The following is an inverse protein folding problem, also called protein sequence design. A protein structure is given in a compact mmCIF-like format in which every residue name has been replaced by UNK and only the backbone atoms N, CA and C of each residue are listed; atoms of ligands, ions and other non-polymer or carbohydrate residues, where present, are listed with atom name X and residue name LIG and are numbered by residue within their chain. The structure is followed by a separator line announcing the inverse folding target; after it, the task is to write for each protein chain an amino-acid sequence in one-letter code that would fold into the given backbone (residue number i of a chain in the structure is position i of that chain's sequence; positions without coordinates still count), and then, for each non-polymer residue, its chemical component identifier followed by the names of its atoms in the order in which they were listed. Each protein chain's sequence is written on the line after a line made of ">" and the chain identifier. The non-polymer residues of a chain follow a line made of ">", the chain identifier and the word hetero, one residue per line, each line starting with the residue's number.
data_IF_860518177673
#
_entry.id   IF_860518177673
#
_cell.length_a   1.000
_cell.length_b   1.000
_cell.length_c   1.000
_cell.angle_alpha   90.00
_cell.angle_beta   90.00
_cell.angle_gamma   90.00
#
_symmetry.space_group_name_H-M   'P 1'
#
loop_
_entity.id
_entity.type
_entity.pdbx_description
1 polymer ?
#
# COMPACT_ATOMS: atom_id res chain seq x y z
N UNK A 1 -38.99 5.55 9.70
CA UNK A 1 -37.61 6.01 9.58
C UNK A 1 -36.91 4.74 8.96
N UNK A 2 -35.78 5.24 8.46
CA UNK A 2 -34.10 4.57 8.29
C UNK A 2 -33.70 4.85 9.53
N UNK A 3 -33.17 3.49 10.01
CA UNK A 3 -32.08 3.05 10.80
C UNK A 3 -30.94 2.69 10.13
N UNK A 4 -29.68 3.45 10.50
CA UNK A 4 -28.54 3.09 9.81
C UNK A 4 -27.83 1.86 11.02
N UNK A 5 -26.83 1.29 10.47
CA UNK A 5 -26.11 0.19 11.58
C UNK A 5 -24.46 0.63 10.99
N UNK A 6 -23.74 0.89 12.21
CA UNK A 6 -22.28 0.98 11.60
C UNK A 6 -21.67 -0.64 10.84
N UNK A 7 -20.67 -0.51 10.42
CA UNK A 7 -19.42 -1.62 9.57
C UNK A 7 -19.15 -1.92 10.27
N UNK A 8 -18.24 -3.04 10.88
CA UNK A 8 -16.80 -2.73 11.31
C UNK A 8 -15.53 -3.62 10.22
N UNK A 9 -14.55 -3.44 10.58
CA UNK A 9 -13.38 -3.11 9.63
C UNK A 9 -13.49 -4.73 9.75
N UNK A 10 -13.10 -5.42 10.04
CA UNK A 10 -13.23 -7.13 9.75
C UNK A 10 -14.20 -7.98 8.81
N UNK A 11 -15.48 -6.68 8.76
CA UNK A 11 -16.75 -6.76 7.97
C UNK A 11 -16.51 -6.55 6.30
N UNK A 12 -15.72 -5.76 6.10
CA UNK A 12 -14.94 -5.19 4.71
C UNK A 12 -14.03 -5.90 4.11
N UNK A 13 -14.67 -6.72 2.91
CA UNK A 13 -13.27 -7.13 2.05
C UNK A 13 -13.47 -6.20 0.80
N UNK A 14 -12.27 -6.78 -0.51
CA UNK A 14 -11.91 -5.80 -1.40
C UNK A 14 -13.56 -5.62 -2.46
N UNK A 15 -13.77 -6.78 -2.44
CA UNK A 15 -15.38 -6.79 -3.46
C UNK A 15 -16.41 -5.97 -3.00
N UNK A 16 -16.75 -6.35 -1.53
CA UNK A 16 -18.11 -5.42 -0.84
C UNK A 16 -17.62 -3.54 -1.43
N UNK A 17 -16.44 -3.88 -0.95
CA UNK A 17 -15.69 -2.03 -1.15
C UNK A 17 -15.85 -1.74 -2.35
N UNK A 18 -15.18 -2.48 -3.87
CA UNK A 18 -15.70 -2.18 -4.58
C UNK A 18 -16.73 -2.06 -5.59
N UNK A 19 -17.84 -3.00 -4.80
CA UNK A 19 -19.38 -2.93 -5.31
C UNK A 19 -19.82 -1.92 -4.88
N UNK A 20 -19.36 -1.41 -3.32
CA UNK A 20 -19.84 0.06 -3.32
C UNK A 20 -19.70 0.85 -3.65
N UNK A 21 -18.47 1.27 -4.22
CA UNK A 21 -17.75 2.47 -5.20
C UNK A 21 -17.97 2.28 -6.18
N UNK A 22 -18.44 1.37 -7.19
CA UNK A 22 -19.43 1.43 -8.13
C UNK A 22 -20.76 1.58 -8.35
N UNK A 23 -21.44 1.70 -6.88
CA UNK A 23 -23.11 1.66 -6.87
C UNK A 23 -23.00 3.03 -7.09
N UNK A 24 -22.01 3.95 -6.23
CA UNK A 24 -22.04 5.65 -6.07
C UNK A 24 -21.41 6.11 -7.27
N UNK A 25 -21.10 5.52 -8.60
CA UNK A 25 -20.28 5.92 -9.68
C UNK A 25 -18.86 6.06 -9.66
N UNK A 26 -18.14 5.35 -8.85
CA UNK A 26 -16.82 5.60 -9.02
C UNK A 26 -16.14 4.49 -9.67
N UNK A 27 -15.44 4.17 -10.55
CA UNK A 27 -14.03 3.22 -11.20
C UNK A 27 -13.34 3.05 -10.29
N UNK A 28 -12.48 3.08 -9.12
CA UNK A 28 -11.82 3.10 -8.60
C UNK A 28 -12.05 1.34 -7.89
N UNK A 29 -10.85 0.62 -7.27
CA UNK A 29 -10.63 0.07 -6.09
C UNK A 29 -10.86 0.87 -5.02
N UNK A 30 -11.43 0.06 -3.64
CA UNK A 30 -11.14 0.96 -2.52
C UNK A 30 -9.72 1.28 -1.90
N UNK A 31 -9.41 2.47 -1.76
CA UNK A 31 -8.28 2.76 -0.27
C UNK A 31 -8.98 2.46 0.83
N UNK A 32 -8.56 0.98 1.59
CA UNK A 32 -8.35 1.18 2.43
C UNK A 32 -7.12 2.44 3.28
N UNK A 33 -8.05 3.19 3.98
CA UNK A 33 -7.44 4.38 4.60
C UNK A 33 -7.34 3.89 5.82
N UNK A 34 -6.09 3.54 6.34
CA UNK A 34 -5.69 3.08 7.96
C UNK A 34 -6.53 4.42 8.65
N UNK A 35 -7.04 4.06 9.50
CA UNK A 35 -7.84 5.27 9.75
C UNK A 35 -7.59 5.88 11.17
N UNK A 36 -7.40 7.39 10.54
CA UNK A 36 -7.56 8.35 11.95
C UNK A 36 -8.21 8.70 12.69
N UNK A 37 -8.29 8.11 13.76
CA UNK A 37 -9.36 8.03 14.62
C UNK A 37 -10.21 6.60 15.32
N UNK A 38 -11.09 7.27 16.18
CA UNK A 38 -11.67 6.13 16.83
C UNK A 38 -13.23 5.82 16.45
N UNK A 39 -13.87 4.88 17.40
CA UNK A 39 -15.14 4.70 16.60
C UNK A 39 -16.40 6.05 17.26
N UNK A 40 -15.84 6.75 18.02
CA UNK A 40 -16.54 8.19 18.22
C UNK A 40 -16.65 9.00 17.31
N UNK A 41 -15.24 8.97 16.54
CA UNK A 41 -15.27 10.01 15.39
C UNK A 41 -16.41 9.90 14.34
N UNK A 42 -16.26 8.73 13.73
CA UNK A 42 -17.18 8.13 13.03
C UNK A 42 -18.84 7.47 12.97
N UNK A 43 -19.02 6.82 14.00
CA UNK A 43 -20.02 6.38 14.60
C UNK A 43 -21.25 7.38 14.79
N UNK A 44 -22.27 6.54 14.65
CA UNK A 44 -23.56 7.39 15.50
C UNK A 44 -23.81 6.68 16.99
N UNK A 45 -23.13 7.82 17.92
CA UNK A 45 -23.48 7.52 19.20
C UNK A 45 -24.82 6.38 19.75
N UNK A 46 -24.80 5.82 20.42
CA UNK A 46 -25.42 4.73 20.87
C UNK A 46 -26.49 3.80 19.97
N UNK A 47 -25.89 3.47 19.09
CA UNK A 47 -26.12 2.32 18.05
C UNK A 47 -25.84 0.72 18.72
N UNK A 48 -27.08 0.48 19.29
CA UNK A 48 -27.09 -1.32 19.92
C UNK A 48 -26.82 -2.55 18.94
N UNK A 49 -26.01 -2.12 18.27
CA UNK A 49 -25.88 -3.41 16.87
C UNK A 49 -24.48 -2.56 16.03
N UNK A 50 -23.94 -3.71 15.45
CA UNK A 50 -22.51 -3.59 14.62
C UNK A 50 -23.03 -4.69 13.36
N UNK A 51 -22.55 -4.56 11.99
CA UNK A 51 -22.54 -5.22 11.02
C UNK A 51 -21.21 -5.41 10.96
N UNK A 52 -21.12 -7.23 10.93
CA UNK A 52 -19.42 -8.05 11.21
C UNK A 52 -19.91 -8.32 9.58
N UNK A 53 -18.80 -9.10 9.07
CA UNK A 53 -18.61 -10.07 8.28
C UNK A 53 -19.45 -10.18 6.90
N UNK A 54 -18.81 -8.94 6.00
CA UNK A 54 -19.81 -8.93 5.06
C UNK A 54 -19.53 -9.56 3.82
N UNK A 55 -20.05 -10.60 2.93
CA UNK A 55 -20.12 -11.07 1.76
C UNK A 55 -20.86 -11.04 0.66
N UNK A 56 -20.24 -10.50 -0.06
CA UNK A 56 -20.79 -10.19 -1.42
C UNK A 56 -21.00 -10.63 -2.92
N UNK A 57 -21.63 -10.53 -3.70
CA UNK A 57 -21.34 -11.06 -5.49
C UNK A 57 -20.12 -10.10 -5.77
N UNK A 58 -19.02 -10.31 -6.66
CA UNK A 58 -17.89 -9.64 -7.06
C UNK A 58 -18.21 -8.29 -7.68
N UNK A 59 -19.86 -7.93 -8.15
CA UNK A 59 -20.00 -7.36 -9.13
C UNK A 59 -21.58 -6.50 -8.64
N UNK A 60 -22.22 -7.10 -7.46
CA UNK A 60 -23.25 -6.18 -6.57
C UNK A 60 -23.74 -5.70 -5.27
N UNK A 61 -24.08 -5.12 -5.01
CA UNK A 61 -24.25 -5.11 -3.14
C UNK A 61 -25.95 -5.70 -3.35
N UNK A 62 -26.47 -6.57 -4.55
CA UNK A 62 -27.47 -7.48 -4.30
C UNK A 62 -27.71 -8.64 -3.73
N UNK A 63 -28.10 -9.03 -2.76
CA UNK A 63 -27.68 -10.15 -2.13
C UNK A 63 -26.45 -10.61 -1.17
N UNK A 64 -26.08 -9.63 -0.50
CA UNK A 64 -24.88 -9.85 0.55
C UNK A 64 -25.75 -10.43 1.01
N UNK A 65 -24.91 -11.01 1.58
CA UNK A 65 -25.09 -11.78 3.26
C UNK A 65 -24.15 -11.11 4.21
N UNK A 66 -24.76 -11.32 5.11
CA UNK A 66 -23.49 -10.12 6.41
C UNK A 66 -24.23 -10.55 8.07
N UNK A 67 -23.33 -10.53 9.23
CA UNK A 67 -23.52 -10.90 10.60
C UNK A 67 -23.85 -9.80 11.47
N UNK A 68 -24.77 -9.14 12.77
CA UNK A 68 -24.90 -8.36 13.23
C UNK A 68 -24.50 -9.02 14.84
N UNK A 69 -23.88 -7.90 15.41
CA UNK A 69 -23.13 -8.30 16.87
C UNK A 69 -24.32 -7.30 17.75
N UNK A 70 -24.93 -7.16 18.57
CA UNK A 70 -24.82 -6.29 19.70
C UNK A 70 -23.45 -5.31 20.09
N UNK A 71 -22.09 -6.03 20.11
CA UNK A 71 -21.20 -4.91 21.03
C UNK A 71 -21.25 -4.04 19.75
N UNK A 72 -19.73 -3.05 20.40
CA UNK A 72 -19.49 -2.47 18.99
C UNK A 72 -17.64 -2.44 18.17
N UNK A 73 -17.58 -1.65 17.21
CA UNK A 73 -16.58 -2.44 16.47
C UNK A 73 -15.30 -2.36 17.01
N UNK A 74 -15.07 -2.15 18.29
CA UNK A 74 -13.55 -2.22 18.76
C UNK A 74 -12.48 -3.01 19.11
N UNK A 75 -13.87 -4.32 19.14
CA UNK A 75 -12.82 -5.77 19.13
C UNK A 75 -12.78 -6.12 17.40
N UNK A 76 -12.92 -5.70 16.71
CA UNK A 76 -12.85 -5.92 15.07
C UNK A 76 -12.40 -4.55 14.08
N UNK A 77 -11.23 -4.28 15.14
CA UNK A 77 -10.52 -3.33 14.47
C UNK A 77 -11.04 -1.93 13.91
N UNK A 78 -12.00 -1.48 14.69
CA UNK A 78 -12.52 -0.30 14.77
C UNK A 78 -13.78 -0.13 13.43
N UNK A 79 -14.63 1.06 13.17
CA UNK A 79 -15.66 1.08 12.42
C UNK A 79 -14.74 0.82 10.86
N UNK A 80 -15.68 0.43 9.85
CA UNK A 80 -14.88 0.16 8.42
C UNK A 80 -14.79 1.94 7.90
N UNK A 81 -13.85 1.99 7.38
CA UNK A 81 -13.40 3.24 6.51
C UNK A 81 -12.17 2.84 5.16
N UNK A 82 -13.06 3.49 4.06
CA UNK A 82 -12.57 3.42 2.85
C UNK A 82 -12.87 4.30 1.82
N UNK A 83 -11.26 4.80 1.51
CA UNK A 83 -11.91 5.70 0.27
C UNK A 83 -12.63 5.36 -1.40
N UNK A 84 -13.41 5.81 -1.85
CA UNK A 84 -14.02 5.52 -3.03
C UNK A 84 -13.08 7.04 -3.45
N UNK A 85 -12.28 6.61 -4.29
CA UNK A 85 -11.73 7.28 -5.39
C UNK A 85 -12.85 8.39 -6.89
N UNK A 86 -12.92 9.15 -6.70
CA UNK A 86 -13.41 9.60 -7.93
C UNK A 86 -12.78 9.39 -9.12
N UNK A 87 -13.52 9.03 -10.16
CA UNK A 87 -13.80 8.75 -12.06
C UNK A 87 -12.82 9.84 -11.85
N UNK A 88 -11.14 9.46 -12.04
CA UNK A 88 -10.10 10.10 -12.80
C UNK A 88 -10.49 10.24 -14.40
N UNK A 89 -11.58 10.94 -14.91
CA UNK A 89 -11.87 11.08 -16.21
C UNK A 89 -10.94 11.97 -16.83
N UNK A 90 -9.41 11.32 -16.41
CA UNK A 90 -8.39 11.68 -17.24
C UNK A 90 -8.55 10.92 -18.57
N UNK A 91 -9.21 11.45 -19.92
CA UNK A 91 -8.83 11.50 -20.67
C UNK A 91 -8.83 10.03 -21.83
N UNK A 92 -9.58 9.14 -22.00
CA UNK A 92 -9.18 8.18 -23.47
C UNK A 92 -8.22 9.51 -23.95
N UNK A 93 -6.52 9.15 -23.69
CA UNK A 93 -5.67 9.50 -23.57
C UNK A 93 -4.84 9.16 -25.12
N UNK A 94 -5.20 9.82 -26.56
CA UNK A 94 -4.37 9.53 -27.44
C UNK A 94 -2.64 9.33 -26.99
N UNK A 95 -2.00 8.26 -27.39
CA UNK A 95 -0.42 7.90 -26.77
C UNK A 95 0.04 8.11 -27.88
N UNK A 96 0.91 8.80 -28.53
CA UNK A 96 1.34 8.97 -29.61
C UNK A 96 2.10 7.51 -29.84
N UNK A 97 1.98 6.84 -31.23
CA UNK A 97 2.29 5.51 -31.29
C UNK A 97 3.90 5.08 -30.92
N UNK A 98 4.20 4.51 -29.97
CA UNK A 98 5.30 3.45 -29.81
C UNK A 98 5.70 3.41 -28.38
N UNK A 99 5.78 4.51 -27.93
CA UNK A 99 7.09 4.43 -26.70
C UNK A 99 6.76 4.61 -25.16
N UNK A 100 5.44 4.36 -24.77
CA UNK A 100 4.98 4.69 -23.58
C UNK A 100 4.16 3.14 -22.94
N UNK A 101 4.93 2.76 -22.03
CA UNK A 101 4.22 2.21 -21.09
C UNK A 101 3.90 2.44 -19.90
N UNK A 102 2.65 2.73 -19.39
CA UNK A 102 2.32 3.62 -18.35
C UNK A 102 1.39 2.81 -16.97
N UNK A 103 1.25 3.24 -15.49
CA UNK A 103 0.61 3.09 -14.96
C UNK A 103 -0.83 3.63 -15.35
N UNK A 104 -1.87 2.99 -14.96
CA UNK A 104 -3.58 3.09 -15.44
C UNK A 104 -4.46 2.99 -13.95
N UNK A 105 -5.48 3.48 -13.88
CA UNK A 105 -6.55 3.20 -12.09
C UNK A 105 -5.24 3.50 -11.44
N UNK A 106 -4.03 4.19 -10.98
CA UNK A 106 -2.96 3.88 -10.17
C UNK A 106 -3.55 4.58 -8.19
N UNK A 107 -3.53 4.00 -7.60
CA UNK A 107 -3.59 4.69 -6.28
C UNK A 107 -2.42 5.08 -6.01
N UNK A 108 -2.35 6.43 -4.84
CA UNK A 108 -1.26 6.99 -4.67
C UNK A 108 -1.68 6.98 -2.88
N UNK A 109 -0.39 6.58 -2.41
CA UNK A 109 -0.50 6.91 -0.67
C UNK A 109 0.30 7.79 -0.77
N UNK A 110 -0.16 8.69 -0.05
CA UNK A 110 0.46 9.70 0.69
C UNK A 110 0.77 9.28 2.55
N UNK A 111 2.13 9.73 2.89
CA UNK A 111 2.22 9.37 4.35
C UNK A 111 2.23 11.27 4.83
N UNK A 112 1.98 11.41 5.84
CA UNK A 112 1.08 12.91 6.03
C UNK A 112 2.25 13.38 7.02
N UNK A 113 3.40 12.41 7.51
CA UNK A 113 4.73 13.17 8.00
C UNK A 113 5.59 13.08 7.09
N UNK A 114 6.10 12.67 6.62
CA UNK A 114 7.20 12.28 5.11
C UNK A 114 7.04 13.13 4.00
N UNK A 115 7.29 14.11 3.59
CA UNK A 115 7.25 15.04 2.41
C UNK A 115 7.45 14.11 1.18
N UNK A 116 6.84 13.12 0.96
CA UNK A 116 7.24 12.42 -0.68
C UNK A 116 6.06 11.58 -0.92
N UNK A 117 6.36 12.13 -2.04
CA UNK A 117 4.64 10.70 -3.17
C UNK A 117 5.51 9.60 -3.22
N UNK A 118 5.10 8.84 -2.61
CA UNK A 118 5.59 7.17 -1.71
C UNK A 118 5.80 5.78 -3.15
N UNK A 119 4.04 5.48 -2.96
CA UNK A 119 4.00 4.15 -3.64
C UNK A 119 2.21 4.63 -4.67
N UNK A 120 3.11 3.93 -6.13
CA UNK A 120 1.95 3.98 -6.86
C UNK A 120 1.59 2.74 -7.37
N UNK A 121 0.74 2.31 -6.90
CA UNK A 121 0.49 0.88 -7.34
C UNK A 121 -1.08 0.75 -8.20
N UNK A 122 -1.03 -0.13 -9.59
CA UNK A 122 -1.77 0.11 -10.81
C UNK A 122 -2.00 -0.90 -11.83
N UNK A 123 -2.15 -0.93 -12.59
CA UNK A 123 -2.30 -1.48 -13.74
C UNK A 123 -0.97 -1.08 -14.67
N UNK A 124 -0.45 -2.11 -15.66
CA UNK A 124 0.52 -1.65 -16.76
C UNK A 124 -0.31 -1.60 -18.01
N UNK A 125 -0.04 -0.51 -18.52
CA UNK A 125 -1.01 -0.68 -19.81
C UNK A 125 0.47 -0.16 -21.18
N UNK A 126 -0.33 -0.72 -22.32
CA UNK A 126 0.81 -0.18 -23.71
C UNK A 126 -0.27 0.24 -24.14
N UNK A 127 1.10 1.64 -25.21
CA UNK A 127 0.09 1.91 -25.90
C UNK A 127 0.32 1.36 -27.21
N UNK A 128 -0.80 1.20 -28.23
CA UNK A 128 -1.05 0.39 -29.55
C UNK A 128 -2.32 1.15 -30.59
N UNK A 129 -1.97 1.47 -31.40
CA UNK A 129 -2.34 1.81 -32.52
C UNK A 129 -3.24 3.31 -31.96
N UNK A 130 -2.06 4.01 -30.91
CA UNK A 130 -3.23 5.56 -30.37
C UNK A 130 -3.54 5.29 -29.22
N UNK A 131 -3.69 4.19 -28.49
CA UNK A 131 -4.63 3.42 -27.91
C UNK A 131 -3.99 2.93 -26.52
N UNK A 132 -4.42 2.78 -25.37
CA UNK A 132 -3.94 2.07 -24.36
C UNK A 132 -4.33 1.34 -23.94
N UNK A 133 -3.65 0.35 -23.66
CA UNK A 133 -4.24 -1.71 -23.81
C UNK A 133 -3.72 -2.11 -22.64
N UNK A 134 -4.52 -2.93 -21.55
CA UNK A 134 -3.91 -3.45 -20.98
C UNK A 134 -3.10 -4.65 -20.65
N UNK A 135 -1.77 -4.73 -20.32
CA UNK A 135 -1.03 -6.07 -20.48
C UNK A 135 -1.54 -7.39 -19.40
N UNK A 136 -1.47 -8.37 -20.28
CA UNK A 136 -1.96 -9.48 -19.14
C UNK A 136 -0.26 -10.43 -18.37
N UNK A 137 -0.48 -10.80 -17.04
CA UNK A 137 0.40 -10.97 -16.31
C UNK A 137 1.10 -12.96 -17.21
N UNK A 138 0.01 -13.16 -18.20
CA UNK A 138 0.45 -14.89 -18.81
C UNK A 138 1.30 -14.74 -20.20
N UNK A 139 2.27 -16.20 -20.05
CA UNK A 139 3.27 -16.21 -21.16
C UNK A 139 3.91 -15.11 -21.64
N UNK A 140 4.17 -14.21 -21.08
CA UNK A 140 5.33 -12.74 -21.06
C UNK A 140 6.61 -13.10 -20.15
N UNK A 141 7.73 -12.90 -21.32
CA UNK A 141 8.79 -12.83 -20.60
C UNK A 141 9.71 -12.01 -19.75
N UNK A 142 9.28 -10.75 -20.49
CA UNK A 142 9.50 -9.52 -19.95
C UNK A 142 8.86 -8.69 -19.16
N UNK A 143 8.48 -9.59 -18.13
CA UNK A 143 7.11 -8.77 -17.20
C UNK A 143 7.95 -7.59 -15.96
N UNK A 144 8.82 -8.17 -15.63
CA UNK A 144 9.64 -7.55 -14.31
C UNK A 144 10.05 -6.24 -15.08
N UNK A 145 10.39 -6.47 -16.40
CA UNK A 145 11.34 -4.93 -17.34
C UNK A 145 10.06 -3.80 -17.72
N UNK A 146 9.10 -4.57 -18.31
CA UNK A 146 7.84 -3.95 -18.59
C UNK A 146 7.06 -3.20 -17.59
N UNK A 147 7.20 -4.28 -15.90
CA UNK A 147 6.44 -3.11 -14.64
C UNK A 147 8.17 -1.90 -14.19
N UNK A 148 8.92 -2.10 -14.48
CA UNK A 148 10.17 -1.28 -14.10
C UNK A 148 9.97 -0.18 -14.72
N UNK A 149 9.84 -0.47 -16.35
CA UNK A 149 9.02 0.81 -17.52
C UNK A 149 8.01 1.80 -16.95
N UNK A 150 7.01 0.76 -16.29
CA UNK A 150 5.44 1.51 -16.33
C UNK A 150 5.84 2.24 -14.83
N UNK A 151 6.88 1.93 -14.50
CA UNK A 151 7.00 3.20 -12.71
C UNK A 151 7.96 4.54 -13.06
N UNK A 152 9.14 3.90 -14.60
CA UNK A 152 9.91 5.16 -14.35
C UNK A 152 8.73 6.09 -15.18
N UNK A 153 8.34 5.89 -16.03
CA UNK A 153 7.38 6.80 -16.54
C UNK A 153 7.05 8.39 -15.87
N UNK A 154 6.76 8.04 -14.97
CA UNK A 154 6.65 9.35 -14.45
C UNK A 154 7.32 9.35 -13.82
N UNK A 155 8.10 8.71 -12.60
CA UNK A 155 8.93 8.84 -11.58
C UNK A 155 9.90 8.36 -11.32
N UNK A 156 11.40 9.31 -11.95
CA UNK A 156 13.11 8.41 -12.31
C UNK A 156 13.44 7.87 -10.99
N UNK A 157 13.67 6.02 -11.11
CA UNK A 157 14.24 6.08 -10.12
C UNK A 157 13.05 4.84 -8.85
N UNK A 158 11.73 4.91 -9.61
CA UNK A 158 10.91 4.45 -8.75
C UNK A 158 10.90 2.60 -9.14
N UNK A 159 11.47 2.01 -8.01
CA UNK A 159 11.01 0.29 -8.02
C UNK A 159 9.79 -0.12 -8.47
N UNK A 160 9.85 -1.12 -9.18
CA UNK A 160 8.89 -1.47 -9.52
C UNK A 160 8.82 -3.21 -8.82
N UNK A 161 7.49 -3.18 -8.18
CA UNK A 161 7.16 -4.67 -7.26
C UNK A 161 6.03 -5.58 -8.49
N UNK A 162 6.45 -6.67 -8.87
CA UNK A 162 4.81 -7.05 -9.65
C UNK A 162 3.85 -7.69 -8.20
N UNK A 163 2.27 -7.22 -8.50
CA UNK A 163 1.91 -7.61 -7.54
C UNK A 163 0.80 -8.61 -8.16
N UNK A 164 1.05 -10.11 -7.32
CA UNK A 164 0.79 -11.16 -7.70
C UNK A 164 -0.62 -10.91 -8.35
N UNK A 165 -1.19 -12.34 -8.22
CA UNK A 165 -2.75 -12.22 -9.54
C UNK A 165 -3.93 -12.24 -7.89
N UNK A 166 -4.54 -11.23 -8.12
CA UNK A 166 -5.47 -10.79 -7.24
C UNK A 166 -6.83 -9.80 -8.29
N UNK A 167 -8.10 -10.68 -7.53
CA UNK A 167 -9.06 -10.26 -8.21
C UNK A 167 -9.40 -8.58 -8.89
N UNK A 168 -8.74 -8.03 -7.72
CA UNK A 168 -8.12 -6.27 -8.54
C UNK A 168 -7.29 -5.92 -9.50
N UNK A 169 -6.87 -7.24 -10.08
CA UNK A 169 -6.61 -6.92 -11.79
C UNK A 169 -6.71 -8.06 -12.51
N UNK A 170 -7.89 -8.45 -11.98
CA UNK A 170 -8.69 -9.46 -12.85
C UNK A 170 -8.79 -9.06 -14.32
N UNK A 171 -9.51 -7.83 -14.45
CA UNK A 171 -10.41 -7.80 -15.55
C UNK A 171 -10.02 -6.81 -16.24
N UNK A 172 -9.54 -6.52 -17.96
CA UNK A 172 -9.51 -5.36 -18.35
C UNK A 172 -10.51 -3.98 -18.58
N UNK A 173 -9.91 -3.04 -18.54
CA UNK A 173 -11.28 -2.11 -18.54
C UNK A 173 -11.67 -1.68 -19.84
N UNK A 174 -11.26 -2.51 -21.17
CA UNK A 174 -11.42 -2.03 -22.31
C UNK A 174 -12.37 -3.53 -23.19
N UNK A 175 -11.52 -4.18 -22.69
CA UNK A 175 -12.42 -5.63 -23.31
C UNK A 175 -11.15 -6.09 -24.32
N UNK A 176 -10.13 -5.58 -24.34
CA UNK A 176 -9.04 -5.66 -25.32
C UNK A 176 -7.71 -5.85 -23.88
N UNK A 177 -6.90 -6.49 -24.66
CA UNK A 177 -5.77 -7.14 -23.78
C UNK A 177 -4.65 -7.20 -24.67
N UNK A 178 -3.20 -7.06 -24.68
CA UNK A 178 -1.87 -7.67 -24.98
C UNK A 178 -1.71 -8.64 -24.01
N UNK A 179 -0.95 -9.65 -24.97
CA UNK A 179 -0.70 -10.99 -24.41
C UNK A 179 1.04 -11.31 -24.74
N UNK A 180 1.57 -12.59 -24.28
CA UNK A 180 2.59 -12.91 -24.61
C UNK A 180 3.78 -11.70 -25.09
N UNK A 181 3.72 -10.77 -24.02
CA UNK A 181 4.74 -9.98 -24.48
C UNK A 181 6.20 -10.08 -24.27
N UNK A 182 7.19 -10.35 -25.70
CA UNK A 182 8.48 -10.04 -25.36
C UNK A 182 8.99 -9.13 -26.16
N UNK A 183 9.98 -8.63 -25.41
CA UNK A 183 10.69 -6.85 -25.94
C UNK A 183 12.18 -7.56 -25.74
N UNK A 184 12.62 -8.64 -25.30
CA UNK A 184 14.18 -9.14 -25.21
C UNK A 184 14.93 -8.20 -24.67
N UNK A 185 16.42 -7.97 -24.97
CA UNK A 185 17.06 -7.01 -24.08
C UNK A 185 16.79 -4.99 -24.07
N UNK A 186 15.86 -4.67 -25.08
CA UNK A 186 15.39 -3.32 -25.13
C UNK A 186 14.22 -2.89 -24.61
N UNK A 187 13.85 -2.87 -23.10
CA UNK A 187 12.53 -2.78 -22.92
C UNK A 187 12.18 -1.18 -22.60
N UNK A 188 12.71 -0.48 -23.03
CA UNK A 188 12.72 1.15 -23.15
C UNK A 188 11.19 1.33 -23.70
N UNK A 189 10.68 0.55 -24.49
CA UNK A 189 9.58 0.97 -25.55
C UNK A 189 8.36 -0.58 -26.15
N UNK A 190 7.21 -0.59 -25.88
CA UNK A 190 6.89 -1.57 -26.72
C UNK A 190 7.22 -1.64 -27.99
N UNK A 191 7.56 -0.99 -28.82
CA UNK A 191 8.59 -0.74 -29.57
C UNK A 191 9.28 -1.66 -29.89
N UNK A 192 9.93 -2.29 -30.81
CA UNK A 192 10.59 -3.93 -30.84
C UNK A 192 10.11 -4.93 -30.27
N UNK A 193 8.74 -4.82 -29.21
CA UNK A 193 8.16 -5.97 -28.62
C UNK A 193 7.53 -6.48 -29.58
N UNK A 194 7.61 -7.92 -29.50
CA UNK A 194 6.78 -8.78 -29.98
C UNK A 194 4.93 -8.87 -28.89
N UNK A 195 4.05 -9.10 -29.45
CA UNK A 195 2.89 -9.36 -28.88
C UNK A 195 1.24 -9.87 -29.38
N UNK A 196 0.51 -10.05 -28.87
CA UNK A 196 -0.71 -10.67 -29.04
C UNK A 196 -1.97 -9.76 -28.81
N UNK A 197 -2.35 -9.18 -29.76
CA UNK A 197 -3.82 -8.70 -29.30
C UNK A 197 -5.11 -9.51 -28.97
N UNK A 198 -5.61 -9.64 -28.15
CA UNK A 198 -6.94 -10.51 -27.53
C UNK A 198 -8.45 -9.76 -27.16
N UNK A 199 -9.45 -9.98 -27.82
CA UNK A 199 -10.24 -9.39 -26.96
C UNK A 199 -10.78 -10.46 -26.63
N UNK A 200 -10.30 -10.27 -24.87
CA UNK A 200 -10.90 -11.09 -23.97
C UNK A 200 -10.60 -10.01 -22.79
N UNK A 201 -11.92 -10.04 -21.85
CA UNK A 201 -11.80 -9.17 -20.45
C UNK A 201 -11.22 -9.71 -19.48
N UNK A 202 -10.84 -10.98 -19.23
CA UNK A 202 -10.30 -11.45 -18.03
C UNK A 202 -8.69 -12.37 -18.98
N UNK A 203 -7.78 -12.17 -18.10
CA UNK A 203 -6.39 -13.32 -18.61
C UNK A 203 -6.52 -14.18 -17.58
N UNK A 204 -5.73 -15.31 -18.32
CA UNK A 204 -5.31 -16.64 -16.91
C UNK A 204 -5.15 -16.49 -15.69
N UNK A 205 -3.97 -15.51 -16.36
CA UNK A 205 -2.80 -14.98 -14.94
C UNK A 205 -3.06 -13.69 -14.66
N UNK A 206 -4.40 -13.13 -15.08
CA UNK A 206 -4.34 -11.68 -14.34
C UNK A 206 -4.43 -10.90 -15.05
N UNK A 207 -4.54 -9.11 -15.50
CA UNK A 207 -3.83 -8.28 -15.50
C UNK A 207 -2.14 -8.03 -15.38
N UNK A 208 -1.39 -7.77 -15.63
CA UNK A 208 -0.46 -6.98 -15.25
C UNK A 208 -0.35 -5.98 -14.39
N UNK A 209 0.08 -6.08 -12.77
CA UNK A 209 -0.14 -4.52 -12.18
C UNK A 209 1.48 -4.80 -11.60
N UNK A 210 1.38 -3.49 -10.78
CA UNK A 210 2.91 -2.82 -10.50
C UNK A 210 2.74 -2.12 -9.39
N UNK A 211 3.29 -2.49 -8.49
CA UNK A 211 3.82 -1.14 -7.34
C UNK A 211 4.99 -0.29 -7.62
N UNK A 212 4.62 0.49 -7.52
CA UNK A 212 5.79 1.69 -8.03
C UNK A 212 6.06 2.31 -6.61
N UNK A 213 7.24 1.89 -6.26
CA UNK A 213 7.95 2.72 -5.21
C UNK A 213 8.72 3.54 -5.44
N UNK A 214 8.74 5.05 -4.57
CA UNK A 214 10.13 6.21 -5.37
C UNK A 214 10.95 5.73 -4.55
N UNK A 215 12.13 5.83 -5.16
CA UNK A 215 13.51 5.25 -4.33
C UNK A 215 13.94 6.40 -3.37
N UNK A 216 14.31 5.51 -2.35
CA UNK A 216 14.64 6.96 -1.39
C UNK A 216 16.41 6.79 -0.98
N UNK A 217 16.77 7.43 0.38
CA UNK A 217 18.45 7.95 -0.20
C UNK A 217 18.31 7.12 1.47
N UNK A 218 19.58 6.18 1.41
CA UNK A 218 19.83 5.33 2.79
C UNK A 218 19.37 5.64 4.23
N UNK A 219 19.84 6.69 4.87
CA UNK A 219 19.45 7.32 6.35
C UNK A 219 18.20 7.96 5.84
N UNK A 220 17.17 7.61 5.78
CA UNK A 220 15.79 7.72 5.78
C UNK A 220 15.09 7.15 6.32
N UNK A 221 14.08 7.58 7.13
CA UNK A 221 13.41 6.92 8.25
C UNK A 221 11.75 6.85 8.16
N UNK A 222 10.52 6.15 8.04
CA UNK A 222 9.50 5.83 7.88
C UNK A 222 8.56 5.22 8.84
N UNK A 223 7.53 5.77 9.09
CA UNK A 223 6.13 4.65 9.63
C UNK A 223 5.42 4.61 8.52
N UNK A 224 4.58 2.90 8.55
CA UNK A 224 4.01 2.78 7.51
C UNK A 224 2.60 2.14 8.12
N UNK A 225 1.14 2.31 7.79
CA UNK A 225 0.41 2.10 8.08
C UNK A 225 -0.09 3.14 9.64
N UNK A 226 0.17 4.00 9.26
CA UNK A 226 0.36 4.74 10.31
C UNK A 226 -1.34 5.05 11.31
N UNK A 227 -1.31 4.69 12.73
CA UNK A 227 -2.16 5.54 13.50
C UNK A 227 -2.41 6.35 14.52
N UNK A 228 -3.03 7.23 14.68
CA UNK A 228 -2.87 8.47 15.35
C UNK A 228 -3.92 8.29 17.07
N UNK A 229 -3.26 8.70 18.00
CA UNK A 229 -4.10 8.65 19.12
C UNK A 229 -3.75 9.53 19.60
N UNK A 230 -5.19 10.49 19.94
CA UNK A 230 -4.89 11.99 21.14
C UNK A 230 -5.67 11.66 22.28
N UNK A 231 -4.79 11.76 23.11
CA UNK A 231 -4.39 12.15 24.43
C UNK A 231 -5.53 13.04 25.10
N UNK A 232 -5.77 12.64 26.26
CA UNK A 232 -6.88 13.57 26.97
C UNK A 232 -6.62 15.09 27.02
N UNK A 233 -5.14 15.28 27.23
CA UNK A 233 -4.65 16.85 26.98
C UNK A 233 -4.42 17.63 25.83
N UNK A 234 -4.65 16.24 24.78
CA UNK A 234 -4.39 17.32 23.28
C UNK A 234 -3.57 16.73 22.63
N UNK A 235 -2.16 16.12 22.95
CA UNK A 235 -1.00 15.36 22.75
C UNK A 235 -1.67 14.26 21.79
N UNK A 236 -0.76 13.96 20.65
CA UNK A 236 -0.71 12.99 19.52
C UNK A 236 0.07 12.04 19.86
N UNK A 237 -0.12 10.51 19.92
CA UNK A 237 0.96 9.62 19.71
C UNK A 237 0.33 8.82 18.15
N UNK A 238 1.67 8.89 17.54
CA UNK A 238 1.57 7.92 16.12
C UNK A 238 2.27 6.77 16.07
N UNK A 239 1.98 5.65 15.64
CA UNK A 239 2.30 4.66 15.60
C UNK A 239 2.22 3.35 14.41
N UNK A 240 3.22 2.89 13.97
CA UNK A 240 3.52 2.43 12.81
C UNK A 240 4.34 1.45 12.61
N UNK A 241 4.81 0.76 12.00
CA UNK A 241 5.58 -0.24 11.51
C UNK A 241 7.22 0.69 11.17
N UNK A 242 8.03 0.20 11.56
CA UNK A 242 9.14 1.35 11.68
C UNK A 242 10.07 0.33 10.21
N UNK A 243 9.78 1.31 9.40
CA UNK A 243 10.98 1.24 8.34
C UNK A 243 11.86 2.28 7.73
N UNK A 244 13.29 1.66 7.24
CA UNK A 244 14.39 2.12 7.24
C UNK A 244 15.09 1.97 5.64
N UNK A 245 15.50 2.68 5.14
CA UNK A 245 15.94 2.75 3.76
C UNK A 245 17.53 2.49 3.82
N UNK A 246 17.82 1.28 3.43
CA UNK A 246 19.13 0.35 3.32
C UNK A 246 18.93 -0.08 1.67
N UNK A 247 20.49 0.97 0.92
CA UNK A 247 20.67 0.25 -0.27
C UNK A 247 19.26 0.95 -1.53
N UNK A 248 19.25 1.79 -0.97
CA UNK A 248 18.23 3.25 -1.54
C UNK A 248 16.84 2.42 -1.68
N UNK A 249 16.46 1.11 -1.14
CA UNK A 249 15.32 0.67 -0.68
C UNK A 249 14.47 0.29 0.55
N UNK A 250 13.38 0.42 1.19
CA UNK A 250 12.84 0.69 1.88
C UNK A 250 12.45 -1.15 2.83
N UNK A 251 12.92 -0.92 3.67
CA UNK A 251 12.88 -2.41 4.34
C UNK A 251 12.57 -2.26 5.95
N UNK A 252 11.43 -3.22 6.61
CA UNK A 252 11.56 -3.19 7.88
C UNK A 252 12.32 -3.72 9.07
N UNK A 253 12.21 -3.03 9.89
CA UNK A 253 13.34 -3.52 11.00
C UNK A 253 12.74 -4.76 12.30
N UNK A 254 13.60 -5.98 12.24
CA UNK A 254 12.96 -6.63 13.14
C UNK A 254 12.88 -6.79 14.50
N UNK A 255 11.47 -6.64 15.14
CA UNK A 255 11.62 -7.01 16.89
C UNK A 255 12.41 -7.30 17.30
N UNK A 256 13.18 -7.30 17.64
CA UNK A 256 14.21 -8.55 18.10
C UNK A 256 15.25 -7.62 19.61
N UNK A 257 15.92 -8.43 20.34
CA UNK A 257 16.77 -7.98 21.42
C UNK A 257 17.32 -6.50 21.14
N UNK A 258 17.66 -6.14 20.20
CA UNK A 258 18.60 -5.45 19.80
C UNK A 258 18.12 -3.86 19.84
N UNK A 259 16.38 -3.77 19.56
CA UNK A 259 15.65 -2.71 19.88
C UNK A 259 16.04 -1.75 21.19
N UNK A 260 16.11 -0.85 20.76
CA UNK A 260 16.42 0.16 22.38
C UNK A 260 15.53 1.76 21.83
N UNK A 261 15.60 2.26 23.45
CA UNK A 261 14.76 3.61 23.08
C UNK A 261 15.52 4.49 22.61
N UNK A 262 16.65 4.52 22.28
CA UNK A 262 17.79 5.60 21.84
C UNK A 262 17.45 5.56 20.25
N UNK A 263 16.94 3.93 19.69
CA UNK A 263 16.91 4.27 18.61
C UNK A 263 14.72 4.65 17.98
N UNK A 264 14.37 4.56 18.96
CA UNK A 264 13.14 4.73 19.03
C UNK A 264 13.54 6.25 18.84
N UNK A 265 13.58 7.12 19.63
CA UNK A 265 13.85 8.77 19.89
C UNK A 265 14.46 8.90 18.25
N UNK A 266 15.95 8.67 17.87
CA UNK A 266 16.48 9.12 16.60
C UNK A 266 15.92 8.08 15.63
N UNK A 267 14.89 7.60 15.70
CA UNK A 267 13.81 7.26 14.61
C UNK A 267 12.86 8.22 14.46
N UNK A 268 12.24 8.33 15.32
CA UNK A 268 10.99 9.34 15.43
C UNK A 268 11.32 10.53 14.82
N UNK A 269 12.55 11.44 15.24
CA UNK A 269 12.90 12.45 14.93
C UNK A 269 13.40 12.64 13.57
N UNK A 270 13.86 11.13 13.08
CA UNK A 270 14.19 10.70 11.71
C UNK A 270 13.03 10.81 11.15
N UNK A 271 12.18 10.47 11.35
CA UNK A 271 10.62 10.53 10.57
C UNK A 271 10.11 11.30 10.74
N UNK A 272 10.31 12.74 11.15
CA UNK A 272 9.47 14.12 11.54
C UNK A 272 9.80 14.81 12.48
N UNK A 273 10.43 16.00 12.35
CA UNK A 273 11.10 16.94 13.22
C UNK A 273 10.04 17.11 14.44
N UNK A 274 8.72 17.21 14.03
CA UNK A 274 7.48 17.44 15.22
C UNK A 274 7.86 16.48 16.75
N UNK A 275 8.82 15.28 15.84
CA UNK A 275 8.50 14.09 17.30
C UNK A 275 9.45 14.11 18.40
N UNK A 276 9.46 14.19 19.26
CA UNK A 276 10.47 14.42 20.63
C UNK A 276 10.88 13.68 21.22
N UNK A 277 10.29 12.33 20.93
CA UNK A 277 10.84 11.06 21.54
C UNK A 277 9.57 9.72 20.91
N UNK A 278 10.32 8.08 21.24
CA UNK A 278 9.56 7.07 20.97
C UNK A 278 9.66 6.19 21.47
N UNK A 279 9.10 4.80 21.81
CA UNK A 279 9.08 3.73 22.10
C UNK A 279 8.68 3.02 20.97
N UNK A 280 9.32 2.05 21.28
CA UNK A 280 8.66 0.14 20.74
C UNK A 280 7.54 -0.43 20.99
N UNK A 281 6.85 -0.48 20.44
CA UNK A 281 5.20 -1.29 20.54
C UNK A 281 5.81 -2.82 20.21
N UNK A 282 4.81 -3.80 20.87
CA UNK A 282 5.29 -5.38 20.50
C UNK A 282 4.65 -5.32 18.32
N UNK A 283 5.53 -6.26 18.10
CA UNK A 283 5.22 -5.95 16.59
C UNK A 283 3.61 -6.60 16.32
N UNK A 284 2.88 -6.66 15.41
CA UNK A 284 1.49 -6.52 15.60
C UNK A 284 1.50 -6.50 13.89
N UNK A 285 1.21 -7.67 12.85
CA UNK A 285 0.81 -7.99 11.74
C UNK A 285 -0.16 -7.20 10.91
N UNK A 286 -1.39 -7.88 11.88
CA UNK A 286 -2.41 -7.43 11.51
C UNK A 286 -2.98 -6.31 11.59
N UNK A 287 -2.60 -5.32 12.17
CA UNK A 287 -2.75 -3.70 12.65
C UNK A 287 -1.53 -3.42 11.67
N UNK A 288 -0.17 -3.56 11.60
CA UNK A 288 0.61 -2.54 10.65
C UNK A 288 1.13 -3.20 9.42
N UNK A 289 0.64 -4.34 9.25
CA UNK A 289 1.00 -5.22 7.99
C UNK A 289 2.42 -5.72 8.28
N UNK A 290 3.00 -6.52 7.12
CA UNK A 290 4.27 -6.95 7.30
C UNK A 290 5.07 -6.57 5.58
N UNK A 291 6.67 -6.29 5.75
CA UNK A 291 7.48 -6.47 4.72
C UNK A 291 8.84 -7.51 5.54
N UNK A 292 8.26 -8.43 3.85
CA UNK A 292 9.30 -9.44 3.95
C UNK A 292 10.88 -8.96 3.83
N UNK A 293 11.42 -8.11 3.15
CA UNK A 293 12.48 -7.43 3.71
C UNK A 293 12.86 -6.55 4.52
N UNK A 294 13.27 -7.54 6.03
CA UNK A 294 13.32 -6.89 7.04
C UNK A 294 15.27 -7.36 7.34
N UNK A 295 15.40 -5.93 8.11
CA UNK A 295 17.06 -6.25 8.59
C UNK A 295 17.12 -6.82 10.35
N UNK A 296 18.25 -6.84 10.64
CA UNK A 296 18.11 -6.85 12.18
C UNK A 296 19.62 -6.47 12.28
N UNK A 297 19.71 -6.30 13.90
CA UNK A 297 20.97 -5.83 14.69
C UNK A 297 21.19 -4.11 14.46
N UNK A 298 20.30 -3.38 14.75
CA UNK A 298 20.00 -2.10 14.92
C UNK A 298 20.79 -1.63 16.37
N UNK A 299 22.09 -1.19 15.85
CA UNK A 299 22.61 -0.68 17.22
C UNK A 299 23.18 0.56 17.04
N UNK A 300 22.51 1.93 18.29
CA UNK A 300 23.49 2.99 17.76
C UNK A 300 24.46 3.23 18.89
N UNK A 301 25.83 3.35 18.63
CA UNK A 301 26.62 3.80 19.42
C UNK A 301 26.89 5.31 20.35
N UNK A 302 25.99 4.88 21.58
CA UNK A 302 25.92 6.51 22.68
C UNK A 302 27.27 7.16 22.68
N UNK A 303 27.40 8.44 21.54
CA UNK A 303 28.72 8.96 21.88
C UNK A 303 28.46 10.52 21.32
N UNK A 304 28.19 11.24 22.11
CA UNK A 304 27.92 12.76 21.70
C UNK A 304 27.66 13.15 20.31
N UNK A 305 26.19 13.50 19.94
CA UNK A 305 25.84 14.52 19.07
C UNK A 305 25.61 13.96 17.78
N UNK A 306 26.10 12.71 17.56
CA UNK A 306 25.28 12.52 16.06
C UNK A 306 23.78 12.06 16.24
N UNK A 307 22.86 12.55 15.63
CA UNK A 307 21.33 12.29 15.99
C UNK A 307 20.69 11.58 14.74
N UNK A 308 21.49 10.29 14.11
CA UNK A 308 20.81 10.55 12.78
C UNK A 308 20.59 8.54 12.89
N UNK A 309 19.72 8.39 12.05
CA UNK A 309 19.69 6.93 11.96
C UNK A 309 20.92 6.12 11.28
N UNK A 310 21.62 6.79 10.51
CA UNK A 310 22.69 6.41 10.17
C UNK A 310 24.14 5.59 10.64
N UNK A 311 23.85 6.11 11.96
CA UNK A 311 25.00 5.16 12.97
C UNK A 311 24.34 4.55 13.32
N UNK A 312 22.89 4.25 13.45
CA UNK A 312 22.33 2.93 14.12
C UNK A 312 22.44 1.49 12.79
N UNK A 313 22.16 2.44 12.04
CA UNK A 313 22.61 1.10 10.51
C UNK A 313 23.73 0.29 9.71
N UNK A 314 24.81 0.73 10.59
CA UNK A 314 26.17 0.55 10.15
C UNK A 314 26.64 -1.05 10.39
N UNK A 315 25.94 -1.97 11.59
CA UNK A 315 25.82 -2.87 11.85
C UNK A 315 24.28 -3.62 11.36
N UNK A 316 23.46 -3.52 10.71
CA UNK A 316 22.10 -3.69 10.39
C UNK A 316 22.32 -4.84 9.16
N UNK A 317 21.98 -5.81 9.45
CA UNK A 317 22.16 -6.73 8.48
C UNK A 317 20.25 -7.25 8.00
N UNK A 318 20.45 -7.72 6.72
CA UNK A 318 19.18 -8.15 5.69
C UNK A 318 18.96 -10.19 6.71
N UNK A 319 17.59 -9.87 6.90
CA UNK A 319 17.22 -11.02 7.83
C UNK A 319 16.93 -12.34 7.51
N UNK A 320 16.88 -12.47 5.85
CA UNK A 320 16.41 -13.29 4.47
C UNK A 320 16.42 -14.78 5.25
N UNK A 321 17.24 -15.43 6.59
CA UNK A 321 17.27 -16.87 7.07
C UNK A 321 15.78 -16.46 8.30
N UNK A 322 16.07 -15.28 8.79
CA UNK A 322 15.60 -15.53 10.24
C UNK A 322 13.63 -15.62 9.76
N UNK A 323 13.00 -17.02 10.41
CA UNK A 323 11.51 -17.50 10.30
C UNK A 323 10.99 -16.04 11.71
N UNK A 324 11.88 -15.76 12.74
CA UNK A 324 11.49 -14.99 13.41
C UNK A 324 11.37 -13.49 12.93
N UNK A 325 11.57 -12.92 12.26
CA UNK A 325 12.05 -11.46 11.75
C UNK A 325 11.12 -11.11 10.70
N UNK A 326 11.01 -12.31 9.82
CA UNK A 326 9.86 -12.22 8.89
C UNK A 326 8.46 -12.17 9.01
N UNK A 327 8.19 -12.64 10.61
CA UNK A 327 6.60 -12.08 11.37
C UNK A 327 6.97 -11.13 12.38
N UNK A 328 7.94 -10.98 13.06
CA UNK A 328 7.87 -9.92 13.17
C UNK A 328 8.88 -8.67 12.98
N UNK A 329 8.26 -7.78 12.58
CA UNK A 329 8.25 -6.17 12.17
C UNK A 329 7.83 -5.46 13.10
N UNK A 330 9.13 -4.50 13.38
CA UNK A 330 8.99 -3.54 14.50
C UNK A 330 7.85 -2.56 14.42
N UNK A 331 6.91 -2.44 15.61
CA UNK A 331 6.14 -0.99 15.98
C UNK A 331 6.67 -0.17 16.58
N UNK A 332 6.92 1.00 15.96
CA UNK A 332 6.99 2.31 16.48
C UNK A 332 6.24 3.18 17.08
N UNK A 333 6.16 3.67 17.98
CA UNK A 333 4.97 4.75 18.77
C UNK A 333 5.75 6.26 19.08
N UNK A 334 6.13 7.21 18.41
CA UNK A 334 6.14 8.36 18.37
C UNK A 334 5.26 9.71 19.32
N UNK A 335 5.61 10.29 19.93
CA UNK A 335 5.00 11.34 20.66
C UNK A 335 5.53 12.63 20.21
N UNK A 336 4.58 13.22 20.32
CA UNK A 336 4.19 14.85 20.03
C UNK A 336 4.33 15.73 21.25
N UNK A 337 5.36 16.63 21.70
CA UNK A 337 4.81 17.64 22.71
C UNK A 337 3.54 17.66 22.92
#
# INVERSE_FOLDING_TARGET
>A
FRVYTPVCNDAINDQFAYAFCRRINYNSYPVYELLIGTESDYSVYNTTSVITNITCSYSSLSGCTYTTDSTNCSSYGGVAIFSCRENVTTSTSECSDGNSVRLLNYTRVYNYYADFERVSSGRVSGCVNSQYVDICADGSSDLEAIAQRACNYRDYNSRATIIPWTSDYSMSSSGIVLRNVSCGSDVYSLQGCTYEISNITECPSGILAVTCETACSNGQARMVNERVEYTSNGSARVSGRLEICINRDWASVCDDDTLSEPLADIACNSIGNEFNSGVFLPSNTSLYGSNDRVYTNFTCQYGYGSSSIYDCINDARSANDSIECASNNAVIQCFRP
#
